data_IF_722516070165
#
_entry.id   IF_722516070165
#
_cell.length_a   1.000
_cell.length_b   1.000
_cell.length_c   1.000
_cell.angle_alpha   90.00
_cell.angle_beta   90.00
_cell.angle_gamma   90.00
#
_symmetry.space_group_name_H-M   'P 1'
#
loop_
_entity.id
_entity.type
_entity.pdbx_description
1 polymer ?
#
# COMPACT_ATOMS: atom_id res chain seq x y z
N UNK A 1 12.42 -2.10 15.45
CA UNK A 1 10.91 -2.55 15.03
C UNK A 1 10.10 -1.85 15.85
N UNK A 2 8.83 -1.73 15.06
CA UNK A 2 8.02 -0.64 16.17
C UNK A 2 6.80 -1.11 16.70
N UNK A 3 6.66 -2.57 16.34
CA UNK A 3 5.73 -3.85 16.81
C UNK A 3 6.14 -4.60 17.61
N UNK A 4 7.03 -5.14 17.87
CA UNK A 4 7.65 -5.66 18.35
C UNK A 4 6.80 -7.20 18.53
N UNK A 5 6.36 -7.65 17.22
CA UNK A 5 5.63 -8.40 16.82
C UNK A 5 6.95 -9.65 15.99
N UNK A 6 6.45 -11.54 16.52
CA UNK A 6 7.40 -11.87 15.43
C UNK A 6 7.01 -12.17 14.02
N UNK A 7 7.89 -13.06 13.06
CA UNK A 7 7.50 -13.09 12.15
C UNK A 7 6.46 -13.42 11.65
N UNK A 8 5.86 -14.60 11.86
CA UNK A 8 4.70 -15.20 11.22
C UNK A 8 3.38 -14.47 11.75
N UNK A 9 3.40 -13.71 12.64
CA UNK A 9 2.31 -12.95 13.22
C UNK A 9 2.77 -11.54 12.43
N UNK A 10 3.66 -11.28 11.85
CA UNK A 10 3.45 -10.33 11.25
C UNK A 10 3.17 -10.43 9.85
N UNK A 11 3.13 -11.63 8.99
CA UNK A 11 2.82 -12.25 7.84
C UNK A 11 1.64 -12.03 8.09
N UNK A 12 0.64 -12.70 8.64
CA UNK A 12 -0.76 -13.11 9.14
C UNK A 12 -1.09 -11.64 8.67
N UNK A 13 -0.75 -10.21 9.28
CA UNK A 13 -1.22 -9.20 9.63
C UNK A 13 -0.86 -8.34 8.25
N UNK A 14 0.05 -8.75 7.83
CA UNK A 14 0.05 -8.02 6.46
C UNK A 14 -0.73 -9.02 5.25
N UNK A 15 -1.70 -9.55 5.22
CA UNK A 15 -2.59 -10.52 4.73
C UNK A 15 -3.81 -9.68 4.67
N UNK A 16 -3.96 -9.98 6.18
CA UNK A 16 -5.56 -9.18 6.61
C UNK A 16 -5.37 -7.55 5.87
N UNK A 17 -4.14 -6.76 5.93
CA UNK A 17 -4.14 -5.11 5.29
C UNK A 17 -4.15 -5.13 4.08
N UNK A 18 -3.69 -6.44 3.01
CA UNK A 18 -4.23 -6.66 1.59
C UNK A 18 -5.37 -6.90 1.64
N UNK A 19 -6.15 -7.98 2.11
CA UNK A 19 -7.39 -8.42 2.00
C UNK A 19 -8.29 -6.85 2.38
N UNK A 20 -7.92 -5.65 3.47
CA UNK A 20 -8.67 -4.56 3.87
C UNK A 20 -8.18 -3.77 2.67
N UNK A 21 -7.52 -3.74 1.25
CA UNK A 21 -7.23 -2.57 0.63
C UNK A 21 -6.15 -1.71 1.25
N UNK A 22 -5.49 -1.80 2.36
CA UNK A 22 -4.61 -1.03 3.11
C UNK A 22 -3.33 -0.93 2.27
N UNK A 23 -2.91 -2.33 1.74
CA UNK A 23 -1.88 -2.06 1.37
C UNK A 23 -2.22 -2.91 0.12
N UNK A 24 -1.28 -2.66 -1.18
CA UNK A 24 -0.87 -3.67 -2.27
C UNK A 24 -0.28 -4.50 -2.08
N UNK A 25 -0.23 -5.76 -3.23
CA UNK A 25 -0.01 -6.75 -3.44
C UNK A 25 1.76 -6.87 -3.16
N UNK A 26 2.56 -8.23 -2.65
CA UNK A 26 3.68 -8.43 -2.42
C UNK A 26 4.66 -8.60 -3.84
N UNK A 27 5.55 -7.59 -4.34
CA UNK A 27 6.08 -7.99 -5.62
C UNK A 27 7.37 -8.36 -5.31
N UNK A 28 7.89 -9.19 -4.73
CA UNK A 28 9.09 -9.70 -4.56
C UNK A 28 9.78 -9.45 -2.94
N UNK A 29 11.20 -8.31 -3.80
CA UNK A 29 12.01 -7.62 -3.12
C UNK A 29 11.13 -6.01 -2.87
N UNK A 30 10.17 -5.85 -3.56
CA UNK A 30 10.18 -4.18 -3.87
C UNK A 30 9.27 -3.94 -2.65
N UNK A 31 9.24 -2.79 -1.92
CA UNK A 31 8.08 -2.23 -0.93
C UNK A 31 6.36 -2.44 -1.32
N UNK A 32 5.86 -2.47 -0.76
CA UNK A 32 4.23 -2.71 -0.89
C UNK A 32 3.93 -1.28 -0.78
N UNK A 33 3.03 -0.99 -2.09
CA UNK A 33 2.27 0.23 -1.87
C UNK A 33 1.44 0.92 -0.74
N UNK A 34 1.43 1.53 -0.58
CA UNK A 34 0.15 1.76 1.07
C UNK A 34 -0.74 2.83 0.44
N UNK A 35 -2.08 2.14 0.86
CA UNK A 35 -3.14 3.58 0.23
C UNK A 35 -3.89 3.91 1.31
N UNK A 36 -2.85 4.06 2.77
CA UNK A 36 -3.44 4.68 3.75
C UNK A 36 -2.50 5.84 4.33
N UNK A 37 -3.02 7.58 4.09
CA UNK A 37 -1.88 8.53 4.47
C UNK A 37 -1.63 8.31 6.08
N UNK A 38 -0.43 8.84 6.56
CA UNK A 38 -0.03 8.89 7.88
C UNK A 38 -0.62 10.14 8.44
N UNK A 39 -1.81 10.15 9.07
CA UNK A 39 -1.92 11.55 9.98
C UNK A 39 -3.82 11.26 10.06
N UNK A 40 -4.19 9.69 9.65
CA UNK A 40 -6.07 9.51 9.97
C UNK A 40 -6.31 7.93 10.44
N UNK A 41 -6.63 8.10 11.37
CA UNK A 41 -7.34 6.18 11.57
C UNK A 41 -8.14 6.24 10.70
N UNK A 42 -8.25 4.88 10.32
CA UNK A 42 -9.40 4.57 9.69
C UNK A 42 -10.66 5.36 8.95
N UNK A 43 -10.36 5.86 7.63
CA UNK A 43 -11.32 6.40 6.82
C UNK A 43 -12.05 5.71 6.38
N UNK A 44 -12.83 4.78 6.69
CA UNK A 44 -14.25 4.14 5.82
C UNK A 44 -14.83 4.41 4.17
N UNK A 45 -14.02 3.24 3.39
CA UNK A 45 -14.99 3.02 1.71
C UNK A 45 -14.89 4.93 1.43
N UNK A 46 -14.12 4.85 0.62
CA UNK A 46 -14.39 5.72 -0.93
C UNK A 46 -13.19 6.59 -1.18
N UNK A 47 -12.97 6.78 -2.19
CA UNK A 47 -11.91 7.49 -3.40
C UNK A 47 -10.78 7.99 -2.23
N UNK A 48 -9.76 7.84 -2.82
CA UNK A 48 -8.64 8.56 -3.71
C UNK A 48 -7.29 7.46 -3.69
N UNK A 49 -7.00 7.65 -4.74
CA UNK A 49 -5.76 7.19 -5.22
C UNK A 49 -4.38 7.89 -5.21
N UNK A 50 -3.82 7.11 -4.12
CA UNK A 50 -2.15 7.92 -3.95
C UNK A 50 -1.32 7.17 -4.45
N UNK A 51 -0.96 6.69 -5.65
CA UNK A 51 -0.10 6.06 -6.32
C UNK A 51 0.78 7.40 -6.91
N UNK A 52 2.21 7.58 -6.23
CA UNK A 52 3.09 8.15 -6.03
C UNK A 52 3.63 7.86 -7.84
N UNK A 53 3.90 8.74 -8.25
CA UNK A 53 4.81 8.19 -9.61
C UNK A 53 3.82 7.19 -10.65
N UNK A 54 3.36 7.55 -11.79
CA UNK A 54 3.52 7.33 -13.12
C UNK A 54 3.98 8.85 -13.61
N UNK A 55 5.12 9.20 -14.01
CA UNK A 55 5.51 9.78 -15.25
C UNK A 55 5.07 9.20 -16.24
N UNK A 56 3.54 9.41 -16.57
CA UNK A 56 3.07 9.55 -17.59
C UNK A 56 3.94 10.84 -18.99
N UNK A 57 5.22 10.24 -18.87
CA UNK A 57 6.55 10.90 -20.47
C UNK A 57 4.77 10.81 -21.92
N UNK A 58 4.20 11.80 -22.03
CA UNK A 58 4.30 12.17 -23.38
C UNK A 58 4.39 11.44 -24.08
N UNK A 59 3.40 10.40 -25.33
CA UNK A 59 3.16 9.77 -25.99
C UNK A 59 2.72 11.12 -27.04
N UNK A 60 3.06 12.05 -27.94
CA UNK A 60 2.86 13.15 -28.77
C UNK A 60 3.72 12.59 -30.39
N UNK A 61 3.19 11.76 -31.23
CA UNK A 61 3.21 11.92 -32.87
C UNK A 61 1.72 11.17 -33.30
N UNK A 62 2.13 11.85 -34.70
CA UNK A 62 2.70 11.96 -35.57
C UNK A 62 2.73 13.38 -35.91
#
# INVERSE_FOLDING_TARGET
RRLKVGYARAARLLDILEEKGVIGPGEGAKPRDVYVKPGGGAMLAGETGINADTDEAEVEEP
#
